data_IF_504025027033
#
_entry.id   IF_504025027033
#
_cell.length_a   1.000
_cell.length_b   1.000
_cell.length_c   1.000
_cell.angle_alpha   90.00
_cell.angle_beta   90.00
_cell.angle_gamma   90.00
#
_symmetry.space_group_name_H-M   'P 1'
#
loop_
_entity.id
_entity.type
_entity.pdbx_description
1 polymer ?
#
# COMPACT_ATOMS: atom_id res chain seq x y z
N UNK A 1 29.77 -33.89 11.07
CA UNK A 1 29.26 -32.22 10.11
C UNK A 1 28.75 -32.24 8.50
N UNK A 2 29.78 -32.50 7.54
CA UNK A 2 29.79 -32.63 6.10
C UNK A 2 28.62 -33.40 6.13
N UNK A 3 28.69 -35.04 6.04
CA UNK A 3 27.67 -35.69 6.04
C UNK A 3 26.13 -35.34 6.48
N UNK A 4 26.26 -34.81 7.88
CA UNK A 4 24.89 -34.53 7.96
C UNK A 4 24.07 -33.26 7.19
N UNK A 5 24.68 -32.19 6.82
CA UNK A 5 24.21 -31.09 5.96
C UNK A 5 24.12 -31.58 4.84
N UNK A 6 24.56 -32.82 3.50
CA UNK A 6 24.26 -33.45 2.84
C UNK A 6 22.76 -34.16 2.73
N UNK A 7 22.67 -34.98 3.95
CA UNK A 7 21.34 -36.07 4.12
C UNK A 7 20.25 -34.47 3.71
N UNK A 8 20.63 -33.74 5.47
CA UNK A 8 19.89 -32.91 5.35
C UNK A 8 18.91 -31.93 3.89
N UNK A 9 20.33 -31.63 3.35
CA UNK A 9 20.18 -31.18 1.71
C UNK A 9 19.57 -31.82 1.03
N UNK A 10 19.85 -33.11 1.04
CA UNK A 10 18.76 -34.06 0.10
C UNK A 10 17.56 -34.42 0.38
N UNK A 11 17.25 -34.38 1.64
CA UNK A 11 15.38 -34.48 1.93
C UNK A 11 14.79 -33.04 2.03
N UNK A 12 15.75 -32.35 1.54
CA UNK A 12 15.12 -30.75 1.73
C UNK A 12 14.58 -30.66 -0.17
N UNK A 13 15.86 -31.36 -0.86
CA UNK A 13 15.60 -30.91 -2.09
C UNK A 13 14.32 -32.21 -3.16
N UNK A 14 14.30 -33.23 -1.84
CA UNK A 14 12.95 -34.45 -1.94
C UNK A 14 11.42 -33.95 -1.79
N UNK A 15 11.48 -32.90 -1.07
CA UNK A 15 10.18 -32.03 -0.93
C UNK A 15 10.12 -31.35 -2.06
N UNK A 16 8.92 -31.20 -2.98
CA UNK A 16 8.80 -30.50 -4.13
C UNK A 16 7.90 -29.61 -4.17
N UNK A 17 8.45 -28.10 -3.97
CA UNK A 17 8.32 -27.06 -3.83
C UNK A 17 7.13 -26.65 -5.00
N UNK A 18 7.86 -27.10 -6.68
CA UNK A 18 6.84 -27.17 -7.87
C UNK A 18 5.88 -27.43 -7.91
N UNK A 19 5.49 -28.42 -6.86
CA UNK A 19 3.88 -29.04 -6.79
C UNK A 19 3.26 -28.43 -5.85
N UNK A 20 3.75 -27.54 -4.55
CA UNK A 20 3.11 -27.03 -3.63
C UNK A 20 2.86 -25.54 -4.18
N UNK A 21 3.60 -24.75 -4.86
CA UNK A 21 3.39 -24.13 -5.28
C UNK A 21 2.73 -23.48 -6.61
N UNK A 22 2.57 -24.59 -7.40
CA UNK A 22 2.06 -24.98 -8.93
C UNK A 22 2.83 -23.98 -9.15
N UNK A 23 3.96 -23.95 -9.13
CA UNK A 23 5.26 -23.09 -9.72
C UNK A 23 6.04 -24.09 -10.97
N UNK A 24 5.42 -24.19 -12.23
CA UNK A 24 6.35 -24.06 -12.87
C UNK A 24 7.07 -23.40 -13.77
N UNK A 25 7.83 -22.88 -12.68
CA UNK A 25 8.66 -21.35 -13.25
C UNK A 25 10.43 -21.72 -13.41
N UNK A 26 10.34 -21.78 -14.09
CA UNK A 26 12.25 -21.75 -14.57
C UNK A 26 12.81 -20.23 -14.26
N UNK A 27 12.02 -19.07 -14.45
CA UNK A 27 12.62 -17.98 -13.70
C UNK A 27 12.28 -17.29 -12.35
N UNK A 28 13.36 -16.64 -11.79
CA UNK A 28 13.55 -16.09 -10.02
C UNK A 28 12.49 -15.02 -10.33
N UNK A 29 11.73 -14.91 -9.01
CA UNK A 29 10.74 -13.58 -8.68
C UNK A 29 11.87 -12.59 -8.51
N UNK A 30 11.12 -11.53 -8.88
CA UNK A 30 11.45 -10.09 -8.64
C UNK A 30 12.40 -9.89 -6.99
N UNK A 31 13.28 -9.07 -7.02
CA UNK A 31 14.08 -9.37 -5.69
C UNK A 31 13.96 -8.11 -5.12
N UNK A 32 13.01 -8.71 -3.94
CA UNK A 32 12.52 -7.81 -2.62
C UNK A 32 13.12 -6.69 -2.12
N UNK A 33 14.78 -7.33 -2.78
CA UNK A 33 15.71 -6.10 -1.15
C UNK A 33 16.17 -4.96 -2.51
N UNK A 34 15.96 -5.33 -4.38
CA UNK A 34 16.53 -4.40 -5.53
C UNK A 34 14.69 -3.98 -4.97
N UNK A 35 13.43 -3.76 -5.00
CA UNK A 35 12.52 -3.19 -4.91
C UNK A 35 12.49 -2.11 -3.68
N UNK A 36 12.83 -2.74 -2.45
CA UNK A 36 13.14 -2.00 -1.68
C UNK A 36 13.91 -1.19 -1.20
N UNK A 37 14.99 -0.98 -2.38
CA UNK A 37 16.46 0.38 -2.80
C UNK A 37 15.61 1.03 -3.92
N UNK A 38 14.38 0.91 -4.71
CA UNK A 38 14.20 1.65 -5.65
C UNK A 38 12.70 2.67 -5.08
N UNK A 39 12.25 1.89 -4.00
CA UNK A 39 11.38 2.67 -3.17
C UNK A 39 11.87 3.67 -2.29
N UNK A 40 12.83 3.54 -2.21
CA UNK A 40 14.08 4.86 -1.14
C UNK A 40 14.68 5.83 -2.20
N UNK A 41 15.53 5.16 -3.33
CA UNK A 41 15.59 5.95 -4.45
C UNK A 41 13.89 6.83 -5.20
N UNK A 42 13.19 6.65 -5.34
CA UNK A 42 12.20 7.30 -5.89
C UNK A 42 11.74 8.30 -4.74
N UNK A 43 11.79 7.96 -3.36
CA UNK A 43 11.72 8.73 -2.60
C UNK A 43 12.68 9.77 -2.01
N UNK A 44 14.04 9.76 -2.49
CA UNK A 44 14.61 10.62 -2.62
C UNK A 44 14.74 11.26 -3.75
N UNK A 45 14.27 10.48 -5.00
CA UNK A 45 14.07 11.46 -5.72
C UNK A 45 13.32 12.89 -6.30
N UNK A 46 11.98 12.47 -5.47
CA UNK A 46 10.66 13.19 -5.05
C UNK A 46 11.16 14.37 -4.04
N UNK A 47 11.92 14.13 -3.18
CA UNK A 47 12.24 14.93 -1.87
C UNK A 47 13.99 15.01 -1.64
N UNK A 48 14.48 15.66 -2.48
CA UNK A 48 15.22 15.55 -2.03
C UNK A 48 16.19 16.13 -1.15
N UNK A 49 15.69 17.25 -0.55
CA UNK A 49 16.48 17.84 0.55
C UNK A 49 16.05 17.22 2.37
N UNK A 50 15.14 16.19 1.69
CA UNK A 50 14.76 15.48 3.35
C UNK A 50 15.10 14.16 3.38
N UNK A 51 15.42 13.21 2.08
CA UNK A 51 15.75 11.87 2.23
C UNK A 51 16.96 11.46 1.16
N UNK A 52 17.52 12.98 0.72
CA UNK A 52 19.26 12.49 0.45
C UNK A 52 20.04 12.30 1.12
N UNK A 53 20.80 11.33 1.99
CA UNK A 53 21.34 11.10 2.83
C UNK A 53 23.14 11.03 2.08
N UNK A 54 23.76 12.13 2.17
CA UNK A 54 24.72 12.32 1.35
C UNK A 54 26.16 11.37 0.19
N UNK A 55 25.12 10.89 -0.75
CA UNK A 55 24.95 10.84 -2.21
C UNK A 55 26.45 11.66 -2.54
N UNK A 56 27.80 11.52 -3.58
CA UNK A 56 28.17 11.88 -4.18
C UNK A 56 27.43 12.55 -5.22
N UNK A 57 27.40 13.87 -5.33
CA UNK A 57 26.79 14.62 -6.19
C UNK A 57 26.03 14.38 -7.62
N UNK A 58 25.46 13.37 -7.76
CA UNK A 58 24.97 12.71 -8.60
C UNK A 58 23.73 13.79 -8.87
N UNK A 59 23.58 14.38 -10.44
CA UNK A 59 22.30 15.06 -10.73
C UNK A 59 21.33 14.30 -10.60
N UNK A 60 20.30 14.95 -10.15
CA UNK A 60 19.17 14.13 -9.76
C UNK A 60 17.99 13.53 -11.28
N UNK A 61 18.75 13.89 -12.21
CA UNK A 61 18.38 13.20 -13.57
C UNK A 61 19.02 11.65 -13.75
N UNK A 62 20.72 11.69 -13.02
CA UNK A 62 21.42 10.43 -12.82
C UNK A 62 20.72 9.71 -11.72
N UNK A 63 20.23 9.88 -10.60
CA UNK A 63 19.79 9.04 -10.03
C UNK A 63 18.12 8.67 -10.58
N UNK A 64 17.61 9.22 -10.87
CA UNK A 64 16.10 8.94 -11.53
C UNK A 64 16.38 8.20 -12.23
N UNK A 65 17.28 8.07 -13.07
CA UNK A 65 17.52 7.36 -15.01
C UNK A 65 18.14 5.81 -13.91
N UNK A 66 18.97 6.00 -13.32
CA UNK A 66 19.39 4.74 -12.91
C UNK A 66 18.12 3.98 -11.67
N UNK A 67 17.75 4.52 -10.90
CA UNK A 67 16.26 4.07 -10.61
C UNK A 67 15.24 3.44 -11.49
N UNK A 68 14.81 4.08 -12.22
CA UNK A 68 13.60 3.82 -13.57
C UNK A 68 14.33 2.42 -14.11
N UNK A 69 15.81 2.23 -14.51
CA UNK A 69 16.43 1.44 -14.69
C UNK A 69 16.51 -0.03 -14.14
N UNK A 70 17.28 0.23 -12.73
CA UNK A 70 16.81 -0.95 -11.77
C UNK A 70 15.09 -1.53 -11.99
N UNK A 71 14.08 -0.47 -11.86
CA UNK A 71 12.81 -0.75 -11.41
C UNK A 71 12.37 -1.42 -12.60
N UNK A 72 13.03 -0.98 -13.64
CA UNK A 72 12.49 -2.09 -15.29
C UNK A 72 13.31 -3.34 -15.41
N UNK A 73 14.44 -3.37 -15.10
CA UNK A 73 14.94 -4.60 -14.62
C UNK A 73 14.30 -5.80 -13.41
N UNK A 74 13.02 -5.18 -12.82
CA UNK A 74 12.54 -5.88 -11.78
C UNK A 74 11.06 -6.14 -12.39
N UNK A 75 10.59 -5.34 -12.81
CA UNK A 75 8.95 -5.24 -13.94
C UNK A 75 9.51 -6.45 -14.98
N UNK A 76 9.87 -6.48 -15.80
CA UNK A 76 10.61 -7.77 -16.44
C UNK A 76 10.75 -8.94 -15.57
N UNK A 77 11.51 -8.84 -14.32
CA UNK A 77 11.56 -10.37 -13.76
C UNK A 77 9.99 -11.17 -13.37
N UNK A 78 9.07 -9.86 -12.66
CA UNK A 78 8.24 -9.94 -12.57
C UNK A 78 7.18 -10.45 -13.64
N UNK A 79 7.55 -10.09 -14.63
CA UNK A 79 6.29 -10.47 -16.02
C UNK A 79 6.68 -11.64 -16.46
N UNK A 80 8.36 -11.68 -16.11
CA UNK A 80 8.81 -13.49 -16.90
C UNK A 80 8.06 -14.77 -15.81
N UNK A 81 8.14 -14.12 -14.07
CA UNK A 81 7.28 -14.89 -13.38
C UNK A 81 6.28 -15.12 -13.04
N UNK A 82 5.33 -14.66 -14.19
CA UNK A 82 3.90 -14.71 -14.25
C UNK A 82 3.58 -15.20 -15.71
N UNK A 83 4.59 -16.47 -16.65
CA UNK A 83 4.21 -16.80 -17.97
C UNK A 83 4.70 -15.97 -18.96
N UNK A 84 5.36 -14.70 -19.15
CA UNK A 84 5.45 -14.42 -20.27
C UNK A 84 6.95 -14.24 -20.97
N UNK A 85 7.14 -14.42 -22.08
CA UNK A 85 8.28 -14.77 -22.37
C UNK A 85 9.57 -13.71 -22.25
N UNK A 86 10.87 -13.85 -22.50
CA UNK A 86 11.39 -12.84 -22.04
C UNK A 86 10.82 -11.31 -22.95
N UNK A 87 11.61 -12.16 -24.34
CA UNK A 87 11.01 -10.40 -25.32
C UNK A 87 9.89 -9.53 -24.76
N UNK A 88 8.74 -10.36 -24.95
CA UNK A 88 7.41 -9.71 -24.17
C UNK A 88 7.69 -9.24 -23.05
N UNK A 89 8.14 -9.69 -21.82
CA UNK A 89 8.37 -9.28 -20.98
C UNK A 89 9.84 -7.65 -20.98
N UNK A 90 10.58 -8.17 -21.35
CA UNK A 90 11.54 -6.70 -21.51
C UNK A 90 10.78 -5.59 -22.40
N UNK A 91 9.70 -5.62 -23.35
CA UNK A 91 9.14 -4.84 -24.27
C UNK A 91 7.94 -3.84 -22.89
N UNK A 92 7.35 -4.83 -22.47
CA UNK A 92 6.21 -4.73 -21.69
C UNK A 92 6.81 -3.95 -20.34
N UNK A 93 7.97 -4.25 -20.16
CA UNK A 93 8.52 -3.47 -19.03
C UNK A 93 8.97 -2.14 -19.47
N UNK A 94 10.06 -1.97 -20.24
CA UNK A 94 10.50 -0.86 -20.50
C UNK A 94 9.27 0.74 -20.79
N UNK A 95 7.59 -0.03 -21.68
CA UNK A 95 6.29 1.01 -21.92
C UNK A 95 5.90 1.11 -20.60
N UNK A 96 6.15 0.01 -19.75
CA UNK A 96 5.12 0.49 -18.22
C UNK A 96 6.24 1.58 -17.39
N UNK A 97 7.26 1.27 -17.32
CA UNK A 97 8.56 2.46 -16.62
C UNK A 97 8.41 3.70 -17.08
N UNK A 98 8.39 3.92 -18.55
CA UNK A 98 8.04 4.95 -19.34
C UNK A 98 6.07 5.88 -19.09
N UNK A 99 5.74 5.11 -19.01
CA UNK A 99 4.26 5.26 -18.52
C UNK A 99 4.31 5.47 -17.03
N UNK A 100 5.05 4.80 -16.14
CA UNK A 100 4.93 5.40 -14.51
C UNK A 100 6.16 6.40 -14.29
N UNK A 101 6.55 6.40 -14.90
CA UNK A 101 7.78 8.01 -14.58
C UNK A 101 6.89 9.37 -15.11
N UNK A 102 6.00 8.83 -16.39
CA UNK A 102 5.44 10.36 -16.55
C UNK A 102 4.41 10.35 -15.83
N UNK A 103 4.22 9.31 -14.62
CA UNK A 103 3.09 9.79 -13.35
C UNK A 103 3.37 10.35 -11.94
N UNK A 104 5.09 10.44 -12.24
CA UNK A 104 5.61 10.90 -11.00
C UNK A 104 5.48 12.40 -10.45
N UNK A 105 5.63 13.10 -11.74
CA UNK A 105 5.07 14.71 -11.27
C UNK A 105 3.61 14.62 -10.10
N UNK A 106 2.74 13.99 -11.03
CA UNK A 106 1.49 13.72 -10.05
C UNK A 106 1.15 12.91 -8.90
N UNK A 107 2.20 12.15 -8.61
CA UNK A 107 2.24 11.90 -7.40
C UNK A 107 2.87 12.65 -6.31
N UNK A 108 4.15 13.22 -6.64
CA UNK A 108 4.59 14.53 -5.66
C UNK A 108 3.83 15.49 -5.46
N UNK A 109 2.70 15.68 -6.78
CA UNK A 109 1.95 16.84 -6.07
C UNK A 109 0.88 16.24 -5.24
N UNK A 110 -0.11 15.13 -5.53
CA UNK A 110 -0.62 14.45 -4.29
C UNK A 110 0.28 14.75 -2.62
N UNK A 111 1.46 13.56 -3.26
CA UNK A 111 2.24 13.85 -1.30
C UNK A 111 2.29 15.38 -0.71
N UNK A 112 2.56 16.05 -1.82
CA UNK A 112 2.45 17.81 -1.12
C UNK A 112 0.87 17.95 -0.38
N UNK A 113 0.29 17.57 -0.99
CA UNK A 113 -1.57 18.02 -0.66
C UNK A 113 -1.52 16.80 0.77
N UNK A 114 -0.72 15.94 0.71
CA UNK A 114 -1.00 15.13 2.09
C UNK A 114 -0.18 15.20 3.37
N UNK A 115 0.93 16.32 2.84
CA UNK A 115 2.14 16.89 3.90
C UNK A 115 1.22 17.70 4.49
N UNK A 116 0.69 18.79 3.45
CA UNK A 116 -0.41 19.95 4.24
C UNK A 116 -1.65 19.17 4.86
N UNK A 117 -2.04 17.98 4.68
CA UNK A 117 -3.35 17.91 5.50
C UNK A 117 -2.53 17.01 6.89
N UNK A 118 -1.59 16.41 6.80
CA UNK A 118 -0.99 15.85 8.07
C UNK A 118 -0.38 17.03 9.09
N UNK A 119 0.19 18.24 8.33
CA UNK A 119 0.80 19.77 9.23
C UNK A 119 -0.18 20.18 9.77
N UNK A 120 -1.33 20.65 8.71
CA UNK A 120 -2.74 21.18 9.29
C UNK A 120 -3.52 19.98 10.29
N UNK A 121 -3.52 18.63 10.14
CA UNK A 121 -4.64 17.89 11.08
C UNK A 121 -3.97 17.55 12.42
N UNK A 122 -2.26 17.81 12.80
CA UNK A 122 -1.90 17.40 14.05
C UNK A 122 -1.40 19.00 15.01
N UNK A 123 -2.31 19.66 15.51
CA UNK A 123 -1.75 20.46 16.00
C UNK A 123 0.07 20.40 17.21
N UNK A 124 0.43 18.93 16.83
CA UNK A 124 1.83 18.81 17.36
C UNK A 124 2.98 19.17 16.44
N UNK A 125 2.37 19.06 15.06
CA UNK A 125 3.45 19.17 14.00
C UNK A 125 4.14 20.81 14.07
N UNK A 126 5.28 20.78 14.27
CA UNK A 126 5.64 22.38 14.16
C UNK A 126 6.37 22.88 12.79
N UNK A 127 6.69 22.07 12.06
CA UNK A 127 6.60 22.08 10.49
C UNK A 127 6.28 20.95 10.19
N UNK A 128 6.19 21.50 8.41
CA UNK A 128 5.80 20.69 7.47
C UNK A 128 6.94 19.33 7.35
N UNK A 129 8.28 19.80 7.19
CA UNK A 129 9.80 18.66 6.90
C UNK A 129 9.61 17.98 8.24
N UNK A 130 9.47 18.35 9.72
CA UNK A 130 8.85 17.18 10.79
C UNK A 130 7.88 16.11 10.33
N UNK A 131 6.92 16.32 9.30
CA UNK A 131 5.76 15.32 9.18
C UNK A 131 6.04 14.34 7.95
N UNK A 132 7.24 15.10 7.08
CA UNK A 132 8.33 14.41 5.96
C UNK A 132 9.17 13.32 6.42
N UNK A 133 9.69 13.51 7.61
CA UNK A 133 10.85 13.10 8.01
C UNK A 133 10.73 12.06 8.94
N UNK A 134 9.24 12.56 10.25
CA UNK A 134 9.30 11.41 11.26
C UNK A 134 7.71 10.55 11.29
N UNK A 135 7.13 11.13 10.30
CA UNK A 135 5.76 10.82 10.76
C UNK A 135 5.39 8.98 10.05
N UNK A 136 5.41 8.07 10.33
CA UNK A 136 5.10 7.00 9.91
C UNK A 136 3.56 6.98 8.95
N UNK A 137 2.82 7.52 9.14
CA UNK A 137 1.64 8.11 8.27
C UNK A 137 2.37 8.22 6.75
N UNK A 138 2.70 9.56 6.87
CA UNK A 138 3.49 9.78 5.14
C UNK A 138 4.12 9.22 4.51
N UNK A 139 5.00 8.12 5.83
CA UNK A 139 6.06 7.40 4.92
C UNK A 139 4.69 6.22 4.22
N UNK A 140 4.16 5.48 4.57
CA UNK A 140 3.27 4.31 4.61
C UNK A 140 2.33 5.33 3.37
N UNK A 141 1.86 6.49 3.15
CA UNK A 141 1.26 7.47 2.14
C UNK A 141 2.18 7.65 0.96
N UNK A 142 3.44 7.64 1.16
CA UNK A 142 4.50 7.79 0.28
C UNK A 142 4.59 6.50 -0.93
N UNK A 143 5.03 5.73 0.05
CA UNK A 143 5.14 4.52 -0.88
C UNK A 143 3.75 3.92 -1.17
N UNK A 144 2.47 3.86 -0.16
CA UNK A 144 1.45 3.47 -1.36
C UNK A 144 1.06 4.13 -2.29
N UNK A 145 1.29 5.39 -3.08
CA UNK A 145 0.99 6.27 -4.09
C UNK A 145 1.46 6.07 -5.21
N UNK A 146 3.34 5.57 -4.60
CA UNK A 146 4.18 4.68 -5.89
C UNK A 146 3.88 3.58 -6.43
N UNK A 147 2.79 2.94 -5.54
CA UNK A 147 2.69 1.18 -5.44
C UNK A 147 1.74 1.38 -6.46
N UNK A 148 0.58 2.23 -5.93
CA UNK A 148 -0.46 2.61 -6.60
C UNK A 148 -0.70 2.42 -8.09
N UNK A 149 0.64 3.45 -8.75
CA UNK A 149 0.68 3.99 -10.03
C UNK A 149 1.00 2.18 -10.96
N UNK A 150 1.85 2.12 -10.16
CA UNK A 150 2.35 0.17 -10.42
C UNK A 150 1.35 -0.78 -10.73
N UNK A 151 0.34 -0.65 -9.77
CA UNK A 151 -0.53 -1.60 -9.60
C UNK A 151 -1.51 -1.15 -10.94
N UNK A 152 -2.17 0.15 -11.03
CA UNK A 152 -3.25 0.71 -11.87
C UNK A 152 -2.10 0.21 -13.33
N UNK A 153 -0.79 0.07 -13.73
CA UNK A 153 -0.49 -0.59 -14.96
C UNK A 153 -0.28 -2.10 -14.56
N UNK A 154 -0.95 -2.81 -14.18
CA UNK A 154 -0.62 -3.77 -13.88
C UNK A 154 0.47 -4.84 -13.74
N UNK A 155 1.40 -4.56 -13.24
CA UNK A 155 2.60 -4.54 -12.73
C UNK A 155 2.15 -5.54 -11.34
N UNK A 156 2.75 -7.02 -11.98
CA UNK A 156 2.43 -8.33 -10.73
C UNK A 156 3.45 -7.99 -9.95
N UNK A 157 3.27 -8.48 -8.69
CA UNK A 157 3.95 -8.71 -7.39
C UNK A 157 4.63 -6.98 -6.82
N UNK A 158 5.06 -6.42 -7.83
CA UNK A 158 6.12 -5.17 -7.00
C UNK A 158 5.20 -4.24 -6.13
N UNK A 159 3.99 -3.99 -7.07
CA UNK A 159 3.19 -3.18 -5.63
C UNK A 159 3.00 -3.50 -4.55
N UNK A 160 2.83 -4.74 -4.48
CA UNK A 160 2.35 -5.41 -3.29
C UNK A 160 3.70 -5.66 -1.91
N UNK A 161 4.78 -5.56 -2.80
CA UNK A 161 6.10 -5.97 -2.06
C UNK A 161 6.24 -4.46 -1.63
N UNK A 162 6.03 -3.08 -2.32
CA UNK A 162 6.14 -2.14 -1.85
C UNK A 162 5.44 -1.62 -0.87
N UNK A 163 3.96 -1.91 -0.51
CA UNK A 163 3.33 -1.89 0.57
C UNK A 163 3.32 -2.94 1.89
N UNK A 164 4.07 -3.95 1.53
CA UNK A 164 4.40 -4.83 2.70
C UNK A 164 5.33 -4.08 3.44
N UNK A 165 6.30 -4.15 2.47
CA UNK A 165 7.29 -2.69 3.18
C UNK A 165 7.19 -1.69 4.06
N UNK A 166 6.16 -1.04 3.19
CA UNK A 166 5.52 0.03 4.22
C UNK A 166 4.55 -0.52 5.47
N UNK A 167 4.43 -1.79 5.30
CA UNK A 167 3.45 -2.45 7.02
C UNK A 167 4.39 -3.14 7.55
N UNK A 168 5.56 -3.20 6.85
CA UNK A 168 6.68 -3.70 7.89
C UNK A 168 7.34 -2.75 9.09
N UNK A 169 7.34 -1.66 8.38
CA UNK A 169 8.03 -0.12 8.94
C UNK A 169 7.07 0.80 9.56
N UNK A 170 5.89 0.76 9.71
CA UNK A 170 4.65 1.50 9.93
C UNK A 170 3.82 0.80 10.76
N UNK A 171 3.49 -0.73 10.69
CA UNK A 171 1.72 -0.91 11.17
C UNK A 171 0.65 -0.29 10.59
N UNK A 172 1.11 -0.24 9.11
CA UNK A 172 -0.24 0.73 8.18
C UNK A 172 -0.15 -0.08 7.18
N UNK A 173 -1.42 -1.24 6.44
CA UNK A 173 -1.51 -1.83 5.67
C UNK A 173 -2.52 -1.23 4.57
N UNK A 174 -2.04 -0.60 4.09
CA UNK A 174 -2.51 0.03 2.70
C UNK A 174 -2.75 -0.64 1.38
N UNK A 175 -3.36 -1.12 0.87
CA UNK A 175 -3.16 -2.43 -0.42
C UNK A 175 -3.39 -1.53 -1.55
N UNK A 176 -1.98 -1.53 -2.52
CA UNK A 176 -2.24 -1.13 -3.36
C UNK A 176 -3.23 -0.36 -4.44
N UNK A 177 -4.19 -1.84 -4.48
CA UNK A 177 -5.51 -1.65 -5.22
C UNK A 177 -6.30 -0.35 -5.07
N UNK A 178 -6.24 -0.24 -3.31
CA UNK A 178 -7.04 1.20 -3.05
C UNK A 178 -7.00 2.35 -3.52
N UNK A 179 -7.81 2.91 -3.90
CA UNK A 179 -8.24 4.47 -4.25
C UNK A 179 -8.43 5.43 -3.29
N UNK A 180 -6.97 6.26 -3.07
CA UNK A 180 -7.53 7.30 -2.05
C UNK A 180 -7.11 8.40 -3.08
N UNK A 181 -8.11 9.45 -2.54
CA UNK A 181 -8.12 11.12 -2.93
C UNK A 181 -6.74 12.30 -2.39
N UNK A 182 -6.90 13.52 -2.53
CA UNK A 182 -6.39 14.19 -2.18
C UNK A 182 -6.38 14.53 -0.43
N UNK A 183 -5.28 14.82 -0.11
CA UNK A 183 -4.96 15.92 1.50
C UNK A 183 -5.60 14.35 2.52
N UNK A 184 -5.07 13.28 2.11
CA UNK A 184 -5.21 12.58 2.81
C UNK A 184 -4.41 11.98 4.17
N UNK A 185 -4.96 11.79 5.37
CA UNK A 185 -4.64 12.49 6.64
C UNK A 185 -4.51 10.58 7.52
N UNK A 186 -3.21 10.60 8.03
CA UNK A 186 -3.06 9.46 9.24
C UNK A 186 -2.08 10.05 10.13
N UNK A 187 -2.96 10.12 11.00
CA UNK A 187 -2.14 10.30 12.65
C UNK A 187 -2.15 9.27 13.40
N UNK A 188 -0.79 8.65 14.13
CA UNK A 188 -0.34 7.42 14.58
C UNK A 188 -0.18 6.22 14.05
N UNK A 189 -1.16 6.06 13.21
CA UNK A 189 -1.52 5.05 12.08
C UNK A 189 -1.12 3.42 12.65
N UNK A 190 -0.58 2.95 13.51
CA UNK A 190 -0.12 1.81 14.02
C UNK A 190 -1.58 0.93 14.17
N UNK A 191 -1.70 0.05 12.85
CA UNK A 191 -2.92 -1.31 13.00
C UNK A 191 -3.95 -0.60 12.38
N UNK A 192 -3.64 0.03 11.34
CA UNK A 192 -4.47 0.67 9.76
C UNK A 192 -4.76 -0.36 9.23
N UNK A 193 -5.75 -0.70 8.47
CA UNK A 193 -5.87 -1.81 7.46
C UNK A 193 -6.80 -1.23 6.68
N UNK A 194 -6.27 -0.46 4.99
CA UNK A 194 -7.02 -0.54 4.08
C UNK A 194 -7.36 -1.23 2.81
N UNK A 195 -8.08 -2.38 2.44
CA UNK A 195 -8.45 -3.40 1.78
C UNK A 195 -8.14 -3.09 -0.16
N UNK A 196 -8.14 -3.85 -0.66
CA UNK A 196 -7.95 -3.72 -1.68
C UNK A 196 -8.74 -2.69 -2.75
N UNK A 197 -10.22 -2.89 -2.65
CA UNK A 197 -11.12 -2.56 -3.16
C UNK A 197 -11.77 -1.13 -2.37
N UNK A 198 -11.52 -1.14 -1.58
CA UNK A 198 -11.83 0.86 -0.55
C UNK A 198 -11.52 1.66 -1.78
N UNK A 199 -12.18 2.42 -1.47
CA UNK A 199 -12.57 3.54 -2.37
C UNK A 199 -12.61 4.94 -1.42
N UNK A 200 -11.48 5.83 -1.28
CA UNK A 200 -11.51 6.95 -0.12
C UNK A 200 -11.90 8.05 -1.02
N UNK A 201 -12.25 9.20 -0.89
CA UNK A 201 -12.95 10.81 -0.71
C UNK A 201 -11.59 11.33 -0.76
N UNK A 202 -11.63 12.76 -0.80
CA UNK A 202 -10.71 14.08 -0.35
C UNK A 202 -10.48 14.56 1.05
N UNK A 203 -10.04 14.69 1.72
CA UNK A 203 -9.97 15.54 2.94
C UNK A 203 -10.40 14.50 4.33
N UNK A 204 -9.71 13.06 4.17
CA UNK A 204 -10.55 12.17 4.90
C UNK A 204 -9.34 11.52 6.17
N UNK A 205 -9.51 12.01 7.02
CA UNK A 205 -8.83 11.49 7.86
C UNK A 205 -9.27 9.91 8.69
N UNK A 206 -7.91 9.73 8.90
CA UNK A 206 -7.95 7.93 9.97
C UNK A 206 -7.16 8.14 10.59
N UNK A 207 -7.39 7.04 11.93
CA UNK A 207 -6.83 7.41 13.33
C UNK A 207 -6.17 6.35 13.76
N UNK A 208 -4.70 5.71 14.29
CA UNK A 208 -4.61 4.52 14.39
C UNK A 208 -5.67 2.79 14.76
N UNK A 209 -5.78 2.13 14.23
CA UNK A 209 -6.20 1.15 14.26
C UNK A 209 -7.61 0.80 13.53
N UNK A 210 -7.29 1.74 12.39
CA UNK A 210 -9.30 1.57 11.79
C UNK A 210 -9.27 0.75 10.78
N UNK A 211 -10.21 -0.24 10.32
CA UNK A 211 -10.43 -1.24 9.26
C UNK A 211 -11.24 -0.92 8.35
N UNK A 212 -10.89 -0.74 7.12
CA UNK A 212 -11.17 -0.59 5.95
C UNK A 212 -11.79 -2.17 5.35
N UNK A 213 -12.82 -3.02 5.58
CA UNK A 213 -12.53 -4.64 5.25
C UNK A 213 -13.53 -5.21 5.05
N UNK A 214 -13.34 -6.41 4.19
CA UNK A 214 -14.10 -7.05 4.10
C UNK A 214 -14.74 -7.62 5.16
N UNK A 215 -16.34 -7.76 4.72
CA UNK A 215 -17.29 -8.17 5.78
C UNK A 215 -17.86 -9.41 5.26
N UNK A 216 -17.49 -10.06 4.27
CA UNK A 216 -17.40 -11.35 4.09
C UNK A 216 -17.10 -12.04 2.23
N UNK A 217 -16.62 -13.07 1.90
CA UNK A 217 -16.05 -13.30 0.97
C UNK A 217 -17.08 -14.40 0.45
N UNK A 218 -17.25 -13.90 -0.70
CA UNK A 218 -18.16 -15.28 -1.76
C UNK A 218 -17.30 -16.20 -2.33
N UNK A 219 -17.57 -17.35 -2.41
CA UNK A 219 -16.90 -18.43 -2.71
C UNK A 219 -17.18 -19.02 -3.70
N UNK A 220 -16.24 -19.55 -4.56
CA UNK A 220 -16.75 -19.98 -6.29
C UNK A 220 -17.10 -21.58 -5.79
N UNK A 221 -17.53 -22.20 -6.56
CA UNK A 221 -17.32 -23.94 -6.41
C UNK A 221 -16.69 -24.56 -5.55
N UNK A 222 -15.63 -24.49 -5.37
CA UNK A 222 -14.70 -25.28 -4.91
C UNK A 222 -14.18 -24.70 -3.47
N UNK A 223 -15.32 -23.58 -2.70
CA UNK A 223 -15.50 -23.20 -1.57
C UNK A 223 -13.89 -22.10 -0.92
N UNK A 224 -13.25 -21.79 -2.58
CA UNK A 224 -12.23 -20.19 -2.44
C UNK A 224 -12.70 -19.17 -2.51
N UNK A 225 -12.21 -18.19 -1.93
CA UNK A 225 -12.83 -16.42 -1.87
C UNK A 225 -12.60 -16.22 -3.28
N UNK A 226 -13.89 -15.65 -4.21
CA UNK A 226 -13.91 -15.02 -5.70
C UNK A 226 -13.01 -13.98 -5.47
N UNK A 227 -11.82 -13.57 -6.04
CA UNK A 227 -11.09 -12.55 -6.48
C UNK A 227 -11.55 -11.56 -7.39
N UNK A 228 -10.79 -10.22 -7.06
CA UNK A 228 -11.01 -9.34 -7.66
C UNK A 228 -12.72 -8.46 -7.85
N UNK A 229 -13.33 -9.13 -6.70
CA UNK A 229 -14.95 -8.33 -6.90
C UNK A 229 -14.78 -7.24 -5.61
N UNK A 230 -15.85 -6.44 -5.76
CA UNK A 230 -15.95 -5.06 -4.72
C UNK A 230 -16.58 -6.00 -3.35
N UNK A 231 -15.16 -5.37 -2.57
CA UNK A 231 -15.54 -6.52 -1.41
C UNK A 231 -15.00 -5.38 0.18
N UNK A 232 -15.18 -3.72 -0.10
CA UNK A 232 -13.92 -3.17 0.76
C UNK A 232 -14.84 -1.93 0.61
N UNK A 233 -15.33 -0.97 1.80
CA UNK A 233 -16.31 0.10 2.01
C UNK A 233 -15.76 1.31 0.69
N UNK A 234 -16.83 2.33 0.18
CA UNK A 234 -16.41 3.67 0.00
C UNK A 234 -16.47 4.77 1.50
N UNK A 235 -15.62 5.75 1.48
CA UNK A 235 -15.47 6.52 2.10
C UNK A 235 -15.74 7.77 1.59
N UNK A 236 -16.48 8.68 1.63
CA UNK A 236 -16.98 9.95 1.44
C UNK A 236 -15.95 11.04 1.30
N UNK A 237 -15.88 12.11 0.99
CA UNK A 237 -14.97 13.67 1.13
C UNK A 237 -15.50 13.93 2.73
N UNK A 238 -14.15 14.41 3.27
CA UNK A 238 -14.22 15.39 4.55
C UNK A 238 -14.52 14.29 5.85
N UNK A 239 -14.54 13.14 5.52
CA UNK A 239 -14.85 12.08 7.19
C UNK A 239 -13.57 12.39 7.42
N UNK A 240 -14.12 11.91 9.13
CA UNK A 240 -13.06 11.49 10.07
C UNK A 240 -13.30 10.44 10.45
N UNK A 241 -12.74 9.18 10.85
CA UNK A 241 -12.59 7.65 11.55
C UNK A 241 -11.75 7.98 12.72
N UNK A 242 -12.28 7.58 13.65
CA UNK A 242 -11.79 7.29 14.94
C UNK A 242 -11.42 6.15 15.27
N UNK A 243 -10.12 6.26 16.41
CA UNK A 243 -8.97 5.32 16.70
C UNK A 243 -10.18 4.02 16.81
N UNK A 244 -9.53 2.82 16.12
CA UNK A 244 -10.15 1.26 16.29
C UNK A 244 -11.65 1.26 15.40
N UNK A 245 -11.89 2.45 14.36
CA UNK A 245 -13.37 1.79 14.21
C UNK A 245 -12.95 0.93 13.05
N UNK A 246 -14.02 0.03 13.03
CA UNK A 246 -14.21 -1.32 12.41
C UNK A 246 -15.47 -0.68 10.51
N UNK A 247 -14.57 -0.95 9.46
CA UNK A 247 -15.98 -0.45 8.58
C UNK A 247 -15.75 -1.71 7.70
N UNK A 248 -16.81 -2.20 7.37
CA UNK A 248 -16.90 -3.49 6.40
C UNK A 248 -17.99 -3.83 5.09
N UNK A 249 -17.38 -4.19 4.61
CA UNK A 249 -18.64 -4.69 3.05
C UNK A 249 -18.18 -3.79 2.13
N UNK A 250 -17.88 -4.79 0.45
CA UNK A 250 -18.34 -3.69 -0.49
C UNK A 250 -19.49 -2.67 -0.77
N UNK A 251 -20.77 -2.99 -0.36
CA UNK A 251 -21.75 -1.92 -0.17
C UNK A 251 -21.71 -1.00 0.97
N UNK A 252 -21.02 -1.00 1.77
CA UNK A 252 -20.90 0.04 3.09
C UNK A 252 -20.64 0.97 2.16
N UNK A 253 -21.20 2.31 2.78
CA UNK A 253 -20.52 3.72 2.18
C UNK A 253 -21.04 4.68 2.91
N UNK A 254 -19.71 5.10 3.29
CA UNK A 254 -19.83 6.11 4.55
C UNK A 254 -19.81 7.31 3.70
N UNK A 255 -21.09 8.27 4.11
CA UNK A 255 -21.47 9.45 3.52
C UNK A 255 -20.30 11.06 3.49
N UNK A 256 -20.25 12.08 2.32
CA UNK A 256 -19.38 12.87 2.94
C UNK A 256 -19.72 13.75 4.68
N UNK A 257 -18.22 14.21 4.73
CA UNK A 257 -18.59 14.79 6.14
C UNK A 257 -18.95 14.42 7.34
N UNK A 258 -18.96 12.72 7.32
CA UNK A 258 -19.37 12.12 8.22
C UNK A 258 -18.00 11.88 9.71
N UNK A 259 -18.32 11.87 11.04
CA UNK A 259 -17.09 11.33 11.79
C UNK A 259 -17.80 10.25 12.59
N UNK A 260 -16.84 9.30 12.18
CA UNK A 260 -17.39 7.91 12.46
C UNK A 260 -16.39 8.22 14.41
N UNK A 261 -16.52 7.85 15.22
CA UNK A 261 -16.37 7.62 16.86
C UNK A 261 -15.50 6.08 16.87
N UNK A 262 -14.77 6.80 17.70
CA UNK A 262 -13.53 5.22 18.09
C UNK A 262 -13.91 3.83 18.41
N UNK A 263 -13.78 2.72 17.77
CA UNK A 263 -14.41 1.62 18.45
C UNK A 263 -15.62 1.40 17.85
N UNK A 264 -16.34 1.96 16.73
CA UNK A 264 -17.79 1.94 16.17
C UNK A 264 -17.56 0.79 15.65
N UNK A 265 -18.19 -0.22 15.06
CA UNK A 265 -18.33 -1.44 14.39
C UNK A 265 -19.57 -1.15 13.39
N UNK A 266 -19.07 -0.70 11.91
CA UNK A 266 -20.27 -0.76 10.65
C UNK A 266 -20.36 -1.60 9.68
N UNK A 267 -21.00 -2.26 9.72
CA UNK A 267 -21.16 -3.41 8.33
C UNK A 267 -22.41 -2.75 7.26
N UNK A 268 -22.90 -1.22 7.58
CA UNK A 268 -24.05 -1.07 6.96
C UNK A 268 -23.59 0.85 6.28
N UNK A 269 -24.25 1.44 5.70
CA UNK A 269 -23.88 2.71 4.59
C UNK A 269 -24.65 3.86 5.63
N UNK A 270 -23.95 4.93 6.15
CA UNK A 270 -24.35 5.94 6.63
C UNK A 270 -24.10 7.47 5.92
N UNK A 271 -25.17 7.71 6.20
CA UNK A 271 -26.05 9.51 5.13
C UNK A 271 -24.58 10.30 5.51
N UNK A 272 -24.63 10.79 4.72
CA UNK A 272 -23.55 12.20 4.91
C UNK A 272 -23.93 12.96 5.97
N UNK A 273 -22.89 14.10 6.63
CA UNK A 273 -22.83 14.91 7.67
C UNK A 273 -23.79 13.97 9.40
N UNK A 274 -23.48 12.58 8.97
CA UNK A 274 -23.82 12.18 10.20
C UNK A 274 -22.25 11.71 11.09
N UNK A 275 -22.92 11.95 12.40
CA UNK A 275 -21.83 11.88 13.61
C UNK A 275 -22.70 10.49 13.89
N UNK A 276 -21.60 9.19 13.81
CA UNK A 276 -21.90 7.94 14.65
C UNK A 276 -20.72 8.20 15.78
N UNK A 277 -21.25 7.95 17.37
CA UNK A 277 -21.03 7.68 18.45
C UNK A 277 -21.07 5.69 19.08
N UNK A 278 -19.72 6.06 19.70
CA UNK A 278 -20.02 4.55 20.17
C UNK A 278 -20.47 4.72 21.57
N UNK A 279 -21.58 4.18 21.81
CA UNK A 279 -22.34 3.75 23.19
C UNK A 279 -21.92 2.32 23.69
N UNK A 280 -21.31 2.77 24.69
CA UNK A 280 -20.92 1.48 25.45
C UNK A 280 -21.80 0.87 25.81
N UNK A 281 -22.08 -0.92 25.61
CA UNK A 281 -23.40 -1.15 26.40
C UNK A 281 -23.41 -1.12 27.76
N UNK A 282 -25.14 -1.08 28.52
CA UNK A 282 -25.00 -0.58 30.04
C UNK A 282 -24.99 -1.68 30.65
N UNK A 283 -23.86 -1.29 31.89
CA UNK A 283 -23.35 -2.86 32.61
C UNK A 283 -24.62 -3.28 33.10
N UNK A 284 -25.14 -4.14 32.35
CA UNK A 284 -26.03 -4.67 33.57
C UNK A 284 -25.33 -5.54 34.59
N UNK A 285 -25.12 -4.78 35.85
CA UNK A 285 -24.59 -5.86 37.11
C UNK A 285 -25.86 -6.26 37.45
N UNK A 286 -25.16 -7.82 37.03
CA UNK A 286 -26.40 -9.11 38.03
C UNK A 286 -25.53 -9.22 39.41
#
# INVERSE_FOLDING_TARGET
>A
MKQYIHEVVKELNSISTEEALNCAHSCPPPDRSTVVRVVKALQSALFPLCFRRNLPEQSDSVLLACTLEELNGQIAAALRFVNQTEEAAEIQAEETVEAFARRLPEVKRLLLLDIEALYEGDPAASRREEVMICYPGFYAISIYRLAHELYQLNVPLIPRIMTEFAHEKTGIDIHPGATIGEHFFIDHGTGIVVGETTVIGHHVKLYQGVTLGAKSFELDEHGNPVKKIKRHPNIGNHVVIYANATILGGGTTIGDGCVIGGNSWLTHSVPAGTTVAYTAPENHQH
#
